data_IF_108492591394
#
_entry.id   IF_108492591394
#
_cell.length_a   1.000
_cell.length_b   1.000
_cell.length_c   1.000
_cell.angle_alpha   90.00
_cell.angle_beta   90.00
_cell.angle_gamma   90.00
#
_symmetry.space_group_name_H-M   'P 1'
#
loop_
_entity.id
_entity.type
_entity.pdbx_description
1 polymer ?
#
# COMPACT_ATOMS: atom_id res chain seq x y z
N UNK A 1 6.97 12.33 3.49
CA UNK A 1 6.72 11.58 2.87
C UNK A 1 7.34 11.02 1.64
N UNK A 2 7.71 10.64 1.09
CA UNK A 2 8.75 9.37 0.78
C UNK A 2 10.05 8.98 1.40
N UNK A 3 10.62 9.96 1.75
CA UNK A 3 12.00 10.14 3.15
C UNK A 3 11.76 9.19 4.06
N UNK A 4 10.68 9.08 4.50
CA UNK A 4 10.48 7.81 5.53
C UNK A 4 10.36 6.47 5.43
N UNK A 5 10.68 6.24 4.07
CA UNK A 5 10.54 4.58 3.63
C UNK A 5 12.18 3.83 3.99
N UNK A 6 12.12 3.10 4.38
CA UNK A 6 12.89 1.99 5.09
C UNK A 6 13.10 0.81 4.68
N UNK A 7 13.82 0.18 5.02
CA UNK A 7 14.21 -1.15 4.91
C UNK A 7 13.40 -1.91 6.06
N UNK A 8 13.36 -1.26 7.12
CA UNK A 8 12.68 -1.68 8.49
C UNK A 8 11.08 -1.61 8.00
N UNK A 9 10.68 -0.63 7.50
CA UNK A 9 9.38 -0.23 7.39
C UNK A 9 8.57 -1.20 6.44
N UNK A 10 8.95 -1.49 5.41
CA UNK A 10 8.87 -2.72 4.08
C UNK A 10 8.35 -4.13 4.89
N UNK A 11 7.42 -4.44 4.56
CA UNK A 11 6.69 -5.66 4.81
C UNK A 11 6.81 -6.66 4.14
N UNK A 12 8.09 -6.40 3.27
CA UNK A 12 8.75 -7.28 1.99
C UNK A 12 10.09 -7.59 2.79
N UNK A 13 10.77 -8.91 2.27
CA UNK A 13 12.48 -9.27 2.72
C UNK A 13 12.89 -7.76 1.29
N UNK A 14 14.01 -7.31 1.96
CA UNK A 14 13.97 -6.53 0.39
C UNK A 14 15.65 -5.75 1.07
N UNK A 15 16.42 -5.32 0.00
CA UNK A 15 17.69 -4.18 0.22
C UNK A 15 17.33 -2.77 0.20
N UNK A 16 18.20 -1.82 0.43
CA UNK A 16 18.51 -0.88 0.04
C UNK A 16 18.55 -0.20 -0.85
N UNK A 17 18.95 -1.40 -1.96
CA UNK A 17 18.69 -0.42 -3.46
C UNK A 17 17.43 -0.53 -4.05
N UNK A 18 16.24 -1.09 -3.16
CA UNK A 18 15.12 -1.03 -3.67
C UNK A 18 14.41 0.37 -3.24
N UNK A 19 14.23 0.34 -2.10
CA UNK A 19 14.25 1.80 -1.51
C UNK A 19 14.78 2.94 -2.17
N UNK A 20 16.04 2.81 -2.53
CA UNK A 20 16.76 4.34 -3.07
C UNK A 20 16.25 4.35 -4.36
N UNK A 21 16.02 3.03 -4.87
CA UNK A 21 15.78 2.74 -6.19
C UNK A 21 14.37 3.76 -6.42
N UNK A 22 13.20 3.19 -5.62
CA UNK A 22 11.69 4.39 -5.21
C UNK A 22 11.20 5.54 -4.93
N UNK A 23 13.02 6.39 -4.05
CA UNK A 23 13.32 7.21 -3.46
C UNK A 23 13.83 7.95 -4.84
N UNK A 24 14.25 7.75 -5.69
CA UNK A 24 14.89 8.15 -7.24
C UNK A 24 13.88 8.09 -7.83
N UNK A 25 13.08 7.74 -8.30
CA UNK A 25 11.65 7.90 -9.13
C UNK A 25 10.98 8.72 -8.49
N UNK A 26 10.40 8.56 -7.00
CA UNK A 26 9.73 9.52 -6.42
C UNK A 26 10.22 10.71 -6.33
N UNK A 27 11.63 10.96 -6.13
CA UNK A 27 12.27 12.35 -6.53
C UNK A 27 12.21 13.11 -7.81
N UNK A 28 11.79 12.21 -8.98
CA UNK A 28 11.67 12.72 -10.42
C UNK A 28 10.31 13.13 -10.93
N UNK A 29 9.39 12.31 -9.90
CA UNK A 29 8.14 12.95 -9.95
C UNK A 29 7.18 13.25 -9.02
N UNK A 30 8.13 14.14 -8.26
CA UNK A 30 7.50 15.03 -7.06
C UNK A 30 5.99 15.99 -6.89
N UNK A 31 6.43 15.70 -8.21
CA UNK A 31 4.90 16.55 -8.68
C UNK A 31 3.62 15.81 -8.48
N UNK A 32 3.68 14.19 -8.79
CA UNK A 32 2.66 13.40 -8.15
C UNK A 32 2.19 12.54 -6.66
N UNK A 33 3.31 13.46 -5.88
CA UNK A 33 3.27 13.69 -4.11
C UNK A 33 2.10 13.71 -3.87
N UNK A 34 1.15 14.44 -4.26
CA UNK A 34 -0.07 15.08 -4.02
C UNK A 34 -0.81 14.00 -3.85
N UNK A 35 -0.81 12.75 -4.93
CA UNK A 35 -1.82 11.30 -5.41
C UNK A 35 -1.53 10.53 -3.69
N UNK A 36 -0.89 11.03 -2.82
CA UNK A 36 -0.67 10.21 -2.04
C UNK A 36 -1.66 10.91 -1.04
N UNK A 37 -2.90 10.33 -0.10
CA UNK A 37 -3.81 11.36 0.60
C UNK A 37 -4.18 10.03 1.73
N UNK A 38 -4.17 10.88 2.67
CA UNK A 38 -4.60 10.33 4.04
C UNK A 38 -5.74 9.59 4.19
N UNK A 39 -6.08 8.66 5.27
CA UNK A 39 -7.21 7.71 4.99
C UNK A 39 -7.15 7.58 6.73
N UNK A 40 -7.27 5.93 6.47
CA UNK A 40 -7.60 5.34 8.36
C UNK A 40 -5.88 5.69 8.55
N UNK A 41 -4.86 5.47 8.18
CA UNK A 41 -3.50 5.90 8.19
C UNK A 41 -3.14 7.55 8.21
N UNK A 42 -1.75 7.52 8.71
CA UNK A 42 -1.18 9.14 8.38
C UNK A 42 -0.47 9.08 7.03
N UNK A 43 -0.66 9.99 6.61
CA UNK A 43 0.30 10.58 5.33
C UNK A 43 1.40 9.49 4.95
N UNK A 44 1.99 9.67 6.09
CA UNK A 44 4.12 9.04 5.96
C UNK A 44 3.84 7.55 5.73
N UNK A 45 2.66 7.00 6.18
CA UNK A 45 2.67 5.68 6.63
C UNK A 45 1.97 4.76 5.03
N UNK A 46 1.07 5.91 4.58
CA UNK A 46 0.59 5.78 3.09
C UNK A 46 1.68 5.51 2.37
N UNK A 47 3.02 6.77 2.28
CA UNK A 47 4.02 6.06 1.34
C UNK A 47 4.94 4.77 1.58
N UNK A 48 4.60 4.29 2.83
CA UNK A 48 5.14 3.23 2.92
C UNK A 48 3.89 1.77 2.04
N UNK A 49 3.04 2.19 2.35
CA UNK A 49 1.87 1.24 1.39
C UNK A 49 2.34 1.58 0.02
N UNK A 50 2.54 2.79 -0.54
CA UNK A 50 2.83 2.81 -1.96
C UNK A 50 4.44 2.05 -2.01
N UNK A 51 5.22 2.38 -1.45
CA UNK A 51 6.24 1.29 -1.64
C UNK A 51 5.96 -0.20 -1.82
N UNK A 52 5.32 -0.56 -0.79
CA UNK A 52 5.21 -2.01 -0.78
C UNK A 52 4.31 -2.40 -1.88
N UNK A 53 3.03 -1.72 -2.46
CA UNK A 53 2.50 -1.75 -3.74
C UNK A 53 3.77 -1.94 -4.95
N UNK A 54 4.52 -0.82 -4.70
CA UNK A 54 4.88 -0.62 -5.94
C UNK A 54 6.27 -1.87 -6.09
N UNK A 55 6.57 -2.35 -5.04
CA UNK A 55 7.49 -3.65 -4.93
C UNK A 55 6.41 -4.94 -5.40
N UNK A 56 5.58 -5.08 -5.07
CA UNK A 56 4.40 -5.64 -5.39
C UNK A 56 4.47 -6.19 -7.20
N UNK A 57 4.13 -4.55 -7.64
CA UNK A 57 4.41 -4.48 -9.59
C UNK A 57 5.44 -4.97 -9.73
N UNK A 58 6.38 -4.68 -9.54
CA UNK A 58 8.02 -5.33 -10.05
C UNK A 58 7.76 -6.75 -10.48
N UNK A 59 8.52 -7.61 -11.39
CA UNK A 59 8.51 -8.53 -12.21
C UNK A 59 9.15 -9.57 -11.15
N UNK A 60 8.32 -10.67 -11.37
CA UNK A 60 8.78 -11.80 -10.50
C UNK A 60 10.39 -12.33 -10.18
N UNK A 61 11.66 -11.55 -10.98
CA UNK A 61 13.04 -11.81 -10.77
C UNK A 61 13.20 -11.25 -9.93
N UNK A 62 12.83 -10.39 -9.21
CA UNK A 62 12.91 -9.47 -7.87
C UNK A 62 13.30 -10.00 -6.74
N UNK A 63 12.44 -11.90 -6.53
CA UNK A 63 12.69 -12.64 -5.65
C UNK A 63 12.09 -11.95 -4.13
N UNK A 64 10.87 -11.02 -4.78
CA UNK A 64 10.48 -10.29 -3.60
C UNK A 64 9.54 -11.15 -2.10
N UNK A 65 9.90 -11.40 -1.08
CA UNK A 65 9.31 -12.07 -0.15
C UNK A 65 8.88 -11.75 0.65
N UNK A 66 7.82 -12.25 1.52
CA UNK A 66 6.87 -11.84 2.90
C UNK A 66 8.08 -11.97 3.67
N UNK A 67 8.39 -10.73 4.80
CA UNK A 67 8.84 -10.74 6.02
C UNK A 67 7.98 -11.67 7.07
N UNK A 68 8.33 -13.08 7.17
CA UNK A 68 7.61 -13.71 8.10
C UNK A 68 7.74 -13.66 9.49
N UNK A 69 8.83 -12.62 9.89
CA UNK A 69 8.46 -11.71 11.66
C UNK A 69 7.96 -10.91 11.17
N UNK A 70 7.55 -10.22 10.51
CA UNK A 70 6.41 -8.68 10.35
C UNK A 70 5.15 -9.69 10.08
N UNK A 71 4.80 -10.33 9.78
CA UNK A 71 3.49 -11.17 9.51
C UNK A 71 3.32 -11.03 10.75
N UNK A 72 3.41 -11.41 12.33
CA UNK A 72 3.01 -11.36 13.27
C UNK A 72 2.29 -10.07 13.63
N UNK A 73 2.79 -8.97 13.42
CA UNK A 73 2.79 -7.65 13.96
C UNK A 73 1.57 -7.25 12.93
N UNK A 74 1.61 -7.20 11.38
CA UNK A 74 1.20 -6.91 10.40
C UNK A 74 -0.17 -7.61 9.24
N UNK A 75 -0.54 -8.41 10.32
CA UNK A 75 -1.37 -9.69 9.75
C UNK A 75 -2.71 -9.03 8.47
N UNK A 76 -3.39 -7.60 9.42
CA UNK A 76 -4.20 -6.83 8.13
C UNK A 76 -3.50 -6.37 6.89
N UNK A 77 -2.18 -6.36 6.70
CA UNK A 77 -1.37 -5.46 5.68
C UNK A 77 -1.45 -7.31 4.79
N UNK A 78 -0.78 -8.32 5.41
CA UNK A 78 -0.27 -9.26 4.32
C UNK A 78 -1.93 -9.93 4.12
N UNK A 79 -2.73 -9.79 4.56
CA UNK A 79 -4.46 -10.02 4.32
C UNK A 79 -4.84 -9.46 3.03
N UNK A 80 -4.52 -8.24 3.24
CA UNK A 80 -5.01 -7.13 1.97
C UNK A 80 -4.23 -7.06 0.98
N UNK A 81 -2.68 -7.37 1.06
CA UNK A 81 -1.31 -7.53 -0.11
C UNK A 81 -1.72 -9.03 -1.06
N UNK A 82 -2.50 -9.76 -0.08
CA UNK A 82 -2.50 -11.08 -0.68
C UNK A 82 -4.37 -11.21 -1.18
N UNK A 83 -4.79 -10.35 -1.07
CA UNK A 83 -5.99 -10.31 -2.19
C UNK A 83 -6.00 -9.49 -3.40
N UNK A 84 -5.03 -7.77 -2.99
CA UNK A 84 -4.48 -7.21 -4.04
C UNK A 84 -3.54 -7.84 -4.88
N UNK A 85 -2.72 -8.51 -4.57
CA UNK A 85 -1.95 -9.70 -5.60
C UNK A 85 -2.86 -10.93 -6.44
N UNK A 86 -3.63 -11.15 -5.59
CA UNK A 86 -4.84 -12.25 -6.69
C UNK A 86 -5.63 -11.39 -7.75
N UNK A 87 -6.11 -9.66 -7.23
CA UNK A 87 -6.68 -8.87 -8.34
C UNK A 87 -6.21 -9.35 -9.20
N UNK A 88 -7.52 -9.23 -10.44
CA UNK A 88 -7.16 -9.33 -11.93
C UNK A 88 -6.76 -7.92 -12.47
N UNK A 89 -7.49 -7.26 -11.93
CA UNK A 89 -7.08 -5.64 -12.91
C UNK A 89 -5.44 -5.77 -12.30
N UNK A 90 -5.16 -6.10 -11.09
CA UNK A 90 -3.68 -5.94 -10.30
C UNK A 90 -2.76 -6.74 -11.66
N UNK A 91 -3.36 -7.69 -11.69
CA UNK A 91 -2.47 -8.83 -12.64
C UNK A 91 -2.07 -8.21 -13.94
N UNK A 92 -3.45 -7.36 -14.41
CA UNK A 92 -3.36 -7.16 -15.66
C UNK A 92 -2.49 -6.13 -15.77
N UNK A 93 -2.34 -5.38 -14.81
CA UNK A 93 -1.51 -3.93 -15.02
C UNK A 93 0.23 -4.32 -14.61
N UNK A 94 0.24 -5.32 -13.86
CA UNK A 94 1.77 -6.06 -13.62
C UNK A 94 2.66 -7.13 -14.62
N UNK A 95 1.54 -7.14 -15.42
CA UNK A 95 1.80 -7.79 -16.91
C UNK A 95 1.92 -7.94 -18.18
N UNK A 96 1.73 -6.27 -18.55
CA UNK A 96 1.33 -5.36 -19.38
C UNK A 96 2.85 -5.46 -19.93
N UNK A 97 2.71 -5.48 -21.26
CA UNK A 97 3.91 -5.24 -22.34
C UNK A 97 5.09 -4.16 -22.17
N UNK A 98 3.67 -3.20 -22.48
CA UNK A 98 3.99 -1.52 -21.90
C UNK A 98 4.54 -1.02 -20.66
N UNK A 99 4.36 -1.55 -19.70
CA UNK A 99 4.94 -1.37 -18.23
C UNK A 99 5.79 -0.63 -18.58
N UNK A 100 6.09 0.74 -17.53
CA UNK A 100 7.13 1.38 -17.38
C UNK A 100 7.63 1.46 -15.99
N UNK A 101 8.60 2.14 -15.35
CA UNK A 101 9.07 2.43 -14.09
C UNK A 101 8.06 3.62 -13.93
N UNK A 102 7.36 4.17 -14.70
CA UNK A 102 6.56 5.64 -14.59
C UNK A 102 5.47 5.64 -14.01
N UNK A 103 4.44 4.41 -14.56
CA UNK A 103 3.32 3.83 -14.83
C UNK A 103 3.48 2.85 -13.67
N UNK A 104 4.38 2.01 -12.77
CA UNK A 104 4.37 1.18 -11.71
C UNK A 104 4.41 2.27 -10.90
N UNK A 105 4.84 3.52 -10.62
CA UNK A 105 5.07 4.14 -9.58
C UNK A 105 3.87 4.80 -9.68
N UNK A 106 3.07 5.34 -10.57
CA UNK A 106 1.90 6.12 -10.67
C UNK A 106 0.75 5.24 -10.04
N UNK A 107 1.02 3.84 -10.62
CA UNK A 107 -0.26 3.06 -9.70
C UNK A 107 0.28 2.65 -8.42
N UNK A 108 1.41 2.67 -7.63
CA UNK A 108 1.90 1.94 -6.28
C UNK A 108 0.88 3.32 -5.53
N UNK A 109 1.19 4.43 -5.69
CA UNK A 109 0.57 5.66 -4.91
C UNK A 109 -0.87 5.83 -5.15
N UNK A 110 -1.57 5.53 -6.58
CA UNK A 110 -2.61 4.82 -6.21
C UNK A 110 -3.17 4.24 -5.37
N UNK A 111 -3.06 2.59 -5.98
CA UNK A 111 -3.19 1.94 -4.93
C UNK A 111 -2.79 2.06 -3.22
N UNK A 112 -1.95 2.62 -3.35
CA UNK A 112 -1.63 2.95 -1.64
C UNK A 112 -2.86 4.13 -1.25
N UNK A 113 -3.04 5.02 -1.91
CA UNK A 113 -4.39 5.88 -1.73
C UNK A 113 -5.77 5.22 -1.53
N UNK A 114 -6.07 3.98 -2.40
CA UNK A 114 -7.18 3.26 -2.40
C UNK A 114 -7.57 2.26 -1.35
N UNK A 115 -6.22 1.72 -0.61
CA UNK A 115 -6.46 0.77 0.28
C UNK A 115 -6.11 1.54 1.42
N UNK A 116 -5.72 2.93 1.66
CA UNK A 116 -5.53 3.74 3.03
C UNK A 116 -7.43 3.70 3.59
N UNK A 117 -8.18 4.43 2.17
CA UNK A 117 -8.82 4.73 2.06
C UNK A 117 -10.49 3.29 2.45
N UNK A 118 -9.49 2.07 1.43
CA UNK A 118 -11.01 1.37 1.96
C UNK A 118 -10.58 0.58 3.18
N UNK A 119 -9.34 0.59 3.96
CA UNK A 119 -9.22 0.70 5.51
C UNK A 119 -10.13 1.17 5.76
N UNK A 120 -10.34 2.49 5.74
CA UNK A 120 -11.12 3.45 6.72
C UNK A 120 -12.53 2.92 6.45
N UNK A 121 -12.85 2.89 4.75
CA UNK A 121 -14.41 2.54 4.66
C UNK A 121 -14.48 1.02 5.93
N UNK A 122 -13.81 0.57 5.91
CA UNK A 122 -13.89 -0.95 6.92
C UNK A 122 -14.29 -0.20 7.98
N UNK A 123 -13.00 0.47 8.67
CA UNK A 123 -13.09 0.90 9.74
C UNK A 123 -14.19 1.41 10.50
N UNK A 124 -15.35 2.34 9.49
CA UNK A 124 -16.33 3.15 9.80
C UNK A 124 -17.27 1.90 9.77
N UNK A 125 -17.55 1.19 8.29
CA UNK A 125 -18.67 -0.17 8.68
C UNK A 125 -18.70 -0.91 9.47
N UNK A 126 -17.81 -0.88 9.85
CA UNK A 126 -18.09 -2.62 11.22
C UNK A 126 -17.68 -1.76 12.40
N UNK A 127 -17.91 -0.31 12.68
CA UNK A 127 -17.80 0.29 14.12
C UNK A 127 -16.88 -0.15 14.50
N UNK A 128 -15.42 0.57 13.66
CA UNK A 128 -14.21 0.14 14.53
C UNK A 128 -13.56 1.64 14.73
N UNK A 129 -13.77 2.76 15.14
CA UNK A 129 -13.55 3.98 15.15
C UNK A 129 -12.84 4.25 16.13
N UNK A 130 -13.02 3.90 17.08
CA UNK A 130 -11.62 3.88 18.48
C UNK A 130 -10.40 3.45 17.64
N UNK A 131 -10.17 2.65 16.92
CA UNK A 131 -9.05 1.73 16.20
C UNK A 131 -8.06 3.24 15.51
N UNK A 132 -9.33 4.41 14.66
CA UNK A 132 -8.88 4.61 13.75
C UNK A 132 -8.23 6.18 14.25
N UNK A 133 -8.93 6.30 15.75
CA UNK A 133 -7.85 7.64 16.12
C UNK A 133 -6.74 7.00 17.40
N UNK A 134 -6.55 5.96 17.05
CA UNK A 134 -5.42 5.23 17.38
C UNK A 134 -4.15 5.53 16.25
N UNK A 135 -5.03 4.91 14.96
CA UNK A 135 -3.78 4.72 13.83
C UNK A 135 -3.73 6.20 13.41
N UNK A 136 -4.65 6.86 13.20
CA UNK A 136 -3.77 8.54 13.10
C UNK A 136 -2.97 9.07 14.00
N UNK A 137 -2.84 8.80 15.11
CA UNK A 137 -2.03 9.44 15.93
C UNK A 137 -0.50 9.14 16.08
N UNK A 138 -0.54 7.81 15.39
CA UNK A 138 1.00 6.59 16.06
C UNK A 138 1.68 6.33 14.40
N UNK A 139 3.10 6.12 13.96
CA UNK A 139 3.34 5.69 13.17
C UNK A 139 3.05 4.24 13.05
N UNK A 140 2.47 3.75 12.48
CA UNK A 140 1.53 2.01 11.79
C UNK A 140 3.05 1.62 11.91
N UNK A 141 3.66 1.86 10.78
CA UNK A 141 4.68 0.69 10.59
C UNK A 141 6.02 0.82 11.42
N UNK A 142 5.91 1.44 12.86
CA UNK A 142 6.82 1.52 13.89
C UNK A 142 5.83 0.90 14.92
N UNK A 143 4.78 -0.03 14.64
CA UNK A 143 4.14 -0.73 15.92
C UNK A 143 4.96 -1.69 16.89
N UNK A 144 6.04 -2.23 15.94
CA UNK A 144 6.89 -3.48 16.50
C UNK A 144 7.61 -2.98 17.52
N UNK A 145 8.02 -1.76 17.46
CA UNK A 145 9.19 -0.84 18.08
C UNK A 145 8.42 -0.34 19.55
N UNK A 146 7.51 -0.70 19.79
CA UNK A 146 6.47 -0.19 20.32
C UNK A 146 6.56 -0.56 22.58
N UNK A 147 6.63 -0.37 23.23
CA UNK A 147 6.28 -0.93 24.55
C UNK A 147 5.29 -2.00 24.34
N UNK A 148 5.49 -3.33 25.30
CA UNK A 148 4.72 -4.85 25.01
C UNK A 148 3.46 -4.23 25.60
N UNK A 149 2.94 -3.07 26.10
CA UNK A 149 1.47 -3.20 26.37
C UNK A 149 0.70 -2.67 25.15
N UNK A 150 1.63 -1.54 24.43
CA UNK A 150 1.38 -1.01 22.99
C UNK A 150 1.13 -1.63 22.04
N UNK A 151 2.40 -2.80 22.31
CA UNK A 151 2.57 -3.98 21.07
C UNK A 151 0.93 -4.89 20.88
N UNK A 152 0.74 -5.33 22.15
CA UNK A 152 -0.68 -6.42 22.48
C UNK A 152 -1.87 -5.70 21.98
N UNK A 153 -1.99 -4.14 22.26
CA UNK A 153 -3.22 -3.75 21.81
C UNK A 153 -3.35 -3.33 20.85
N UNK A 154 -1.95 -3.58 19.24
CA UNK A 154 -2.12 -3.24 18.57
C UNK A 154 -2.13 -4.65 17.84
N UNK A 155 -2.01 -5.43 18.45
CA UNK A 155 -1.93 -6.96 17.84
C UNK A 155 -3.81 -7.22 18.01
N UNK A 156 -4.62 -7.09 19.29
CA UNK A 156 -5.91 -7.25 19.16
C UNK A 156 -6.46 -6.08 18.61
N UNK A 157 -5.89 -4.91 17.61
CA UNK A 157 -6.55 -3.84 16.74
C UNK A 157 -6.43 -4.41 15.75
N UNK A 158 -4.96 -5.06 15.10
CA UNK A 158 -4.98 -6.32 13.87
C UNK A 158 -6.09 -7.27 14.08
N UNK A 159 -6.36 -7.78 14.64
CA UNK A 159 -7.37 -9.34 14.78
C UNK A 159 -8.91 -8.39 14.59
N UNK A 160 -8.74 -7.67 15.23
CA UNK A 160 -10.03 -7.07 14.84
C UNK A 160 -10.63 -6.87 13.54
N UNK A 161 -9.74 -5.77 13.61
CA UNK A 161 -9.86 -5.43 11.56
C UNK A 161 -9.81 -6.46 11.01
N UNK A 162 -8.97 -7.59 11.05
CA UNK A 162 -8.68 -8.53 9.68
C UNK A 162 -10.18 -9.18 9.88
N UNK A 163 -10.64 -9.78 10.71
CA UNK A 163 -12.17 -10.26 11.44
C UNK A 163 -13.38 -9.23 10.41
N UNK A 164 -13.20 -8.01 10.48
CA UNK A 164 -13.79 -6.90 9.53
C UNK A 164 -13.42 -7.19 8.44
N UNK A 165 -12.27 -6.97 7.88
CA UNK A 165 -11.57 -6.89 6.18
C UNK A 165 -11.92 -7.96 5.69
N UNK A 166 -12.11 -9.81 6.05
CA UNK A 166 -12.47 -10.89 5.97
C UNK A 166 -13.61 -10.78 5.48
N UNK A 167 -15.13 -9.90 6.29
CA UNK A 167 -16.16 -10.02 5.59
C UNK A 167 -16.57 -9.12 4.73
N UNK A 168 -15.52 -8.45 4.92
CA UNK A 168 -15.62 -6.88 3.84
C UNK A 168 -15.11 -7.65 2.10
N UNK A 169 -14.15 -8.29 2.10
CA UNK A 169 -13.42 -9.12 1.14
C UNK A 169 -14.17 -9.84 0.49
N UNK A 170 -14.93 -10.38 1.45
CA UNK A 170 -16.26 -11.15 0.24
C UNK A 170 -17.17 -10.66 -0.28
N UNK A 171 -17.17 -9.24 -0.34
CA UNK A 171 -17.88 -8.44 -1.64
C UNK A 171 -16.59 -8.05 -2.47
N UNK A 172 -17.27 -7.04 -3.16
CA UNK A 172 -15.98 -6.81 -4.57
C UNK A 172 -16.07 -5.65 -4.17
N UNK A 173 -15.77 -4.89 -2.70
CA UNK A 173 -15.57 -3.25 -2.77
C UNK A 173 -14.07 -3.52 -2.84
N UNK A 174 -12.94 -4.32 -2.33
CA UNK A 174 -12.06 -3.89 -2.70
C UNK A 174 -11.37 -3.99 -4.12
N UNK A 175 -11.65 -4.95 -4.79
CA UNK A 175 -11.43 -5.24 -6.38
C UNK A 175 -12.19 -4.04 -6.77
N UNK A 176 -12.90 -3.39 -6.52
CA UNK A 176 -13.26 -1.89 -7.54
C UNK A 176 -12.71 -0.70 -6.84
N UNK A 177 -12.19 -0.67 -5.76
CA UNK A 177 -11.15 0.27 -5.26
C UNK A 177 -9.10 -0.04 -6.07
N UNK A 178 -9.51 -1.09 -6.42
CA UNK A 178 -7.95 -1.80 -7.33
C UNK A 178 -8.17 -1.47 -8.83
N UNK A 179 -9.50 -1.73 -9.28
CA UNK A 179 -9.88 -1.51 -10.56
C UNK A 179 -9.79 0.17 -10.76
N UNK A 180 -10.17 0.83 -9.84
CA UNK A 180 -10.45 2.52 -10.29
C UNK A 180 -8.98 3.01 -10.25
N UNK A 181 -8.11 2.11 -8.89
CA UNK A 181 -6.61 3.19 -8.84
C UNK A 181 -5.71 2.88 -10.23
N UNK A 182 -5.91 1.43 -10.78
CA UNK A 182 -5.42 1.04 -11.97
C UNK A 182 -5.68 1.89 -12.90
N UNK A 183 -6.97 2.28 -13.33
CA UNK A 183 -7.57 3.11 -14.09
C UNK A 183 -7.01 4.30 -14.31
N UNK A 184 -7.18 4.98 -13.11
CA UNK A 184 -6.67 6.23 -12.91
C UNK A 184 -5.32 6.44 -12.92
N UNK A 185 -4.60 5.84 -12.41
CA UNK A 185 -2.90 5.62 -12.85
C UNK A 185 -2.71 5.73 -14.31
N UNK A 186 -3.19 4.58 -15.39
CA UNK A 186 -2.88 4.27 -16.83
C UNK A 186 -3.48 5.22 -17.44
N UNK A 187 -4.71 6.33 -16.81
CA UNK A 187 -5.02 7.38 -17.64
C UNK A 187 -4.59 8.74 -17.47
N UNK A 188 -4.22 8.87 -15.75
CA UNK A 188 -2.58 9.89 -15.97
C UNK A 188 -1.74 9.57 -16.64
N UNK A 189 -1.14 8.64 -16.53
CA UNK A 189 0.50 7.61 -17.50
C UNK A 189 0.22 8.54 -18.91
N UNK A 190 -1.17 7.54 -19.65
CA UNK A 190 -1.12 7.56 -20.96
C UNK A 190 -1.22 9.52 -21.32
N UNK A 191 -1.57 10.13 -20.59
CA UNK A 191 -1.98 11.93 -20.45
C UNK A 191 -0.77 12.29 -20.28
N UNK A 192 0.50 12.06 -19.45
CA UNK A 192 1.52 12.69 -19.33
C UNK A 192 2.66 11.93 -20.09
N UNK A 193 2.66 10.84 -20.40
CA UNK A 193 3.98 10.00 -20.45
C UNK A 193 4.37 9.77 -22.17
N UNK A 194 2.82 9.18 -22.92
CA UNK A 194 2.29 8.58 -23.77
C UNK A 194 2.27 10.28 -25.09
N UNK A 195 1.32 10.83 -24.33
CA UNK A 195 0.79 11.76 -25.49
C UNK A 195 2.24 12.87 -25.30
N UNK A 196 2.72 13.39 -24.39
CA UNK A 196 4.00 13.90 -24.68
C UNK A 196 5.10 13.36 -25.87
N UNK A 197 5.22 12.05 -26.33
CA UNK A 197 6.08 11.82 -27.27
C UNK A 197 5.38 11.42 -28.86
N UNK A 198 4.20 11.95 -28.67
CA UNK A 198 3.67 12.23 -30.03
C UNK A 198 3.41 13.58 -30.60
#
# INVERSE_FOLDING_TARGET
>A
MYKEITVDRSLLYIEQHHVDTFQSIAKKLDEYSYLVKEGAISKEDAWIIAFNAWLMLLPDEYHIIQSVDKMIYYSANFLIYNAVKKDVHFQNLKYRKDATPELFYLSSIYIATGINEWILLVLKKYNLIEMLNRLKKSKYFDAHKRTEKEIEMFIVDQAKFVKAAVMELSTNSLSETIKKCCDDAYFLYKEKFLKSKS
#
